data_IF_714046196362
#
_entry.id   IF_714046196362
#
_cell.length_a   1.000
_cell.length_b   1.000
_cell.length_c   1.000
_cell.angle_alpha   90.00
_cell.angle_beta   90.00
_cell.angle_gamma   90.00
#
_symmetry.space_group_name_H-M   'P 1'
#
loop_
_entity.id
_entity.type
_entity.pdbx_description
1 polymer ?
#
# COMPACT_ATOMS: atom_id res chain seq x y z
N UNK A 1 18.04 -9.54 -15.23
CA UNK A 1 18.62 -8.27 -14.95
C UNK A 1 20.17 -8.56 -14.50
N UNK A 2 21.36 -8.27 -14.26
CA UNK A 2 22.13 -8.29 -13.36
C UNK A 2 21.97 -7.81 -11.58
N UNK A 3 22.44 -9.04 -10.81
CA UNK A 3 22.44 -8.58 -9.69
C UNK A 3 23.58 -7.44 -9.39
N UNK A 4 22.83 -6.28 -8.47
CA UNK A 4 23.70 -5.19 -7.94
C UNK A 4 23.24 -5.28 -6.75
N UNK A 5 24.32 -5.33 -6.04
CA UNK A 5 24.46 -4.65 -4.30
C UNK A 5 24.85 -3.29 -3.79
N UNK A 6 23.88 -3.05 -2.88
CA UNK A 6 24.15 -1.61 -2.27
C UNK A 6 24.50 -1.82 -1.07
N UNK A 7 25.26 -1.08 0.07
CA UNK A 7 25.07 -0.81 1.09
C UNK A 7 23.54 -0.42 1.81
N UNK A 8 23.40 -0.94 2.95
CA UNK A 8 21.91 -0.10 3.64
C UNK A 8 22.40 0.96 4.84
N UNK A 9 21.86 2.37 4.03
CA UNK A 9 22.11 3.47 4.92
C UNK A 9 21.46 3.46 6.22
N UNK A 10 20.62 2.87 6.33
CA UNK A 10 19.92 2.90 7.79
C UNK A 10 20.96 1.72 8.59
N UNK A 11 21.67 0.45 7.95
CA UNK A 11 22.05 -0.99 8.02
C UNK A 11 23.32 -0.69 7.88
N UNK A 12 24.72 -0.01 7.94
CA UNK A 12 25.64 -0.17 7.03
C UNK A 12 26.70 -1.34 7.44
N UNK A 13 26.16 -2.49 8.15
CA UNK A 13 27.01 -3.55 8.15
C UNK A 13 25.90 -4.55 7.22
N UNK A 14 25.52 -3.95 6.50
CA UNK A 14 24.72 -5.38 5.63
C UNK A 14 24.51 -4.89 4.07
N UNK A 15 24.31 -5.71 3.38
CA UNK A 15 24.22 -5.50 1.94
C UNK A 15 22.82 -6.00 1.45
N UNK A 16 22.33 -5.26 0.47
CA UNK A 16 20.80 -5.60 0.37
C UNK A 16 21.22 -5.50 -1.22
N UNK A 17 20.67 -6.39 -2.42
CA UNK A 17 20.36 -6.52 -3.52
C UNK A 17 19.19 -5.97 -4.22
N UNK A 18 19.51 -5.68 -6.00
CA UNK A 18 18.17 -5.77 -6.30
C UNK A 18 17.46 -6.97 -6.89
N UNK A 19 17.64 -8.18 -6.24
CA UNK A 19 16.67 -9.20 -6.55
C UNK A 19 16.47 -9.26 -4.90
N UNK A 20 16.33 -8.76 -4.02
CA UNK A 20 15.85 -8.92 -2.60
C UNK A 20 16.53 -10.00 -1.59
N UNK A 21 17.71 -9.82 -1.58
CA UNK A 21 18.76 -10.81 -0.95
C UNK A 21 19.71 -10.02 -0.23
N UNK A 22 20.15 -10.30 0.75
CA UNK A 22 21.01 -9.55 2.44
C UNK A 22 21.76 -10.46 2.47
N UNK A 23 22.79 -9.85 2.38
CA UNK A 23 24.43 -9.84 2.53
C UNK A 23 24.60 -9.16 3.95
N UNK A 24 25.52 -9.81 4.84
CA UNK A 24 26.87 -9.14 6.11
C UNK A 24 27.46 -8.59 5.32
N UNK A 25 27.95 -7.11 5.41
CA UNK A 25 29.12 -6.68 4.53
C UNK A 25 30.47 -7.44 5.03
N UNK A 26 30.62 -7.79 5.69
CA UNK A 26 32.26 -8.09 6.59
C UNK A 26 32.52 -9.84 5.89
N UNK A 27 31.01 -10.56 5.76
CA UNK A 27 31.23 -12.08 5.82
C UNK A 27 31.21 -12.48 4.58
N UNK A 28 30.30 -11.46 3.91
CA UNK A 28 29.80 -11.73 2.81
C UNK A 28 28.41 -12.54 2.58
N UNK A 29 28.15 -13.39 3.99
CA UNK A 29 27.22 -14.47 4.41
C UNK A 29 26.05 -13.98 4.16
N UNK A 30 24.89 -14.88 3.28
CA UNK A 30 23.60 -14.42 2.73
C UNK A 30 23.08 -14.06 4.89
N UNK A 31 22.23 -13.37 4.63
CA UNK A 31 21.31 -13.34 5.91
C UNK A 31 19.95 -13.90 5.43
N UNK A 32 19.60 -14.72 7.07
CA UNK A 32 18.70 -15.24 7.37
C UNK A 32 17.55 -14.78 7.25
N UNK A 33 16.20 -15.22 6.28
CA UNK A 33 14.95 -14.57 6.12
C UNK A 33 13.44 -15.41 6.81
N UNK A 34 12.77 -15.00 7.15
CA UNK A 34 11.43 -15.69 6.92
C UNK A 34 10.60 -15.35 6.86
N UNK A 35 9.62 -16.04 6.43
CA UNK A 35 8.31 -15.74 5.86
C UNK A 35 7.11 -16.09 6.85
N UNK A 36 6.83 -14.55 6.75
CA UNK A 36 5.62 -14.62 8.07
C UNK A 36 4.38 -15.04 7.26
N UNK A 37 3.44 -14.87 8.52
CA UNK A 37 1.59 -15.85 8.31
C UNK A 37 0.96 -15.12 7.20
N UNK A 38 1.53 -13.89 6.99
CA UNK A 38 0.43 -12.88 5.52
C UNK A 38 1.96 -13.24 4.97
N UNK A 39 2.59 -13.97 4.27
CA UNK A 39 3.07 -14.14 3.49
C UNK A 39 4.31 -12.76 3.05
N UNK A 40 4.70 -12.00 3.77
CA UNK A 40 5.35 -10.96 3.89
C UNK A 40 7.20 -11.88 4.10
N UNK A 41 8.59 -11.57 3.09
CA UNK A 41 9.29 -11.84 3.67
C UNK A 41 10.00 -10.62 4.70
N UNK A 42 10.47 -11.45 6.23
CA UNK A 42 11.01 -10.11 6.79
C UNK A 42 12.77 -10.72 6.97
N UNK A 43 13.61 -10.10 7.69
CA UNK A 43 14.89 -10.86 8.44
C UNK A 43 14.79 -9.38 9.88
N UNK A 44 15.83 -10.32 10.28
CA UNK A 44 16.07 -9.29 11.99
C UNK A 44 17.87 -8.62 11.50
N UNK A 45 17.99 -7.00 11.40
CA UNK A 45 19.10 -6.41 11.37
C UNK A 45 19.68 -6.24 12.90
N UNK A 46 20.81 -5.73 12.80
CA UNK A 46 21.63 -5.16 14.74
C UNK A 46 22.24 -4.33 13.76
N UNK A 47 21.65 -3.04 14.90
CA UNK A 47 22.15 -1.68 15.22
C UNK A 47 22.35 -1.30 16.36
N UNK A 48 23.74 -0.79 16.43
CA UNK A 48 24.03 -0.43 17.41
C UNK A 48 23.46 -1.32 19.08
N UNK A 49 23.92 -2.61 19.19
CA UNK A 49 23.68 -3.65 19.93
C UNK A 49 21.92 -3.85 19.77
N UNK A 50 21.06 -3.59 19.15
CA UNK A 50 20.09 -3.81 18.85
C UNK A 50 19.44 -4.22 17.97
N UNK A 51 18.47 -5.49 18.18
CA UNK A 51 17.15 -6.02 17.19
C UNK A 51 15.80 -5.52 16.15
N UNK A 52 16.27 -4.76 14.79
CA UNK A 52 15.59 -4.13 14.37
C UNK A 52 14.59 -5.57 13.69
N UNK A 53 13.26 -5.88 13.39
CA UNK A 53 12.78 -6.72 12.23
C UNK A 53 12.36 -5.58 11.10
N UNK A 54 12.31 -6.45 9.93
CA UNK A 54 12.62 -5.07 8.49
C UNK A 54 11.83 -6.08 7.69
N UNK A 55 10.90 -5.94 6.93
CA UNK A 55 10.31 -6.28 5.74
C UNK A 55 11.50 -5.81 4.29
N UNK A 56 11.50 -7.46 3.59
CA UNK A 56 12.46 -7.32 2.98
C UNK A 56 11.91 -6.44 1.48
N UNK A 57 10.86 -6.18 1.08
CA UNK A 57 10.39 -5.66 0.31
C UNK A 57 10.66 -3.65 0.21
N UNK A 58 10.65 -3.42 1.69
CA UNK A 58 10.83 -2.19 2.10
C UNK A 58 11.84 -1.97 2.04
N UNK A 59 13.44 -3.08 2.38
CA UNK A 59 14.57 -2.66 2.32
C UNK A 59 14.86 -2.48 0.55
N UNK A 60 14.24 -3.21 0.02
CA UNK A 60 14.61 -3.68 -1.70
C UNK A 60 14.47 -1.83 -2.29
N UNK A 61 13.33 -1.53 -1.77
CA UNK A 61 12.49 0.03 -2.14
C UNK A 61 13.28 1.15 -2.05
N UNK A 62 13.25 0.95 -0.61
CA UNK A 62 14.15 1.98 -0.01
C UNK A 62 15.53 2.21 -1.12
N UNK A 63 16.59 1.00 -1.38
CA UNK A 63 18.06 1.07 -1.64
C UNK A 63 17.74 1.32 -3.06
N UNK A 64 16.73 0.77 -4.11
CA UNK A 64 17.00 0.77 -5.36
C UNK A 64 15.30 1.39 -6.12
N UNK A 65 14.43 1.92 -5.35
CA UNK A 65 13.85 2.45 -5.93
C UNK A 65 13.10 4.15 -5.44
N UNK A 66 13.46 4.99 -6.41
CA UNK A 66 13.23 6.73 -6.62
C UNK A 66 11.73 6.46 -5.65
N UNK A 67 11.64 7.04 -4.63
CA UNK A 67 10.75 7.80 -3.80
C UNK A 67 9.98 9.36 -4.11
N UNK A 68 9.96 9.87 -5.06
CA UNK A 68 9.60 11.58 -4.70
C UNK A 68 8.23 11.87 -4.96
N UNK A 69 7.21 11.62 -4.47
CA UNK A 69 6.32 11.63 -3.92
C UNK A 69 6.00 11.31 -2.22
N UNK A 70 7.18 10.72 -1.74
CA UNK A 70 7.28 10.64 -0.13
C UNK A 70 5.79 9.29 -0.56
N UNK A 71 5.57 8.69 -1.06
CA UNK A 71 4.49 7.91 -1.08
C UNK A 71 4.71 6.29 0.27
N UNK A 72 3.88 5.94 1.09
CA UNK A 72 4.18 5.57 1.81
C UNK A 72 4.23 3.91 2.13
N UNK A 73 3.36 3.63 1.06
CA UNK A 73 3.52 2.07 1.04
C UNK A 73 4.29 1.44 -0.62
N UNK A 74 4.83 0.17 -0.20
CA UNK A 74 5.37 -0.81 -1.60
C UNK A 74 4.60 -1.76 -1.70
N UNK A 75 4.19 -1.75 -2.91
CA UNK A 75 3.36 -2.85 -3.35
C UNK A 75 4.32 -3.70 -4.18
N UNK A 76 3.63 -5.19 -4.53
CA UNK A 76 4.27 -6.10 -5.20
C UNK A 76 3.55 -6.18 -6.78
N UNK A 77 4.06 -5.50 -7.60
CA UNK A 77 3.21 -5.55 -8.92
C UNK A 77 2.86 -6.54 -9.71
N UNK A 78 3.24 -7.48 -9.27
CA UNK A 78 2.57 -9.13 -9.47
C UNK A 78 2.02 -9.68 -8.70
N UNK A 79 1.32 -9.25 -7.55
CA UNK A 79 0.88 -9.95 -6.31
C UNK A 79 1.39 -10.94 -5.42
N UNK A 80 3.03 -10.91 -5.51
CA UNK A 80 3.65 -11.80 -4.68
C UNK A 80 4.32 -11.69 -4.31
N UNK A 81 3.43 -11.80 -2.81
CA UNK A 81 4.25 -10.62 -1.93
C UNK A 81 5.73 -11.49 -1.33
N UNK A 82 6.28 -12.97 -1.51
CA UNK A 82 7.81 -13.29 -1.92
C UNK A 82 8.56 -12.71 -2.71
N UNK A 83 8.13 -12.27 -4.06
CA UNK A 83 8.82 -11.73 -4.99
C UNK A 83 9.52 -9.88 -4.70
N UNK A 84 10.77 -10.18 -4.09
CA UNK A 84 11.51 -8.55 -3.89
C UNK A 84 12.17 -8.26 -4.12
N UNK A 85 11.99 -8.64 -5.82
CA UNK A 85 12.98 -7.89 -7.09
C UNK A 85 12.53 -6.80 -7.20
N UNK A 86 13.79 -5.57 -7.13
CA UNK A 86 12.96 -4.57 -7.38
C UNK A 86 12.85 -4.02 -8.57
N UNK A 87 12.50 -4.59 -9.53
CA UNK A 87 11.46 -4.79 -10.96
C UNK A 87 10.44 -4.88 -11.10
N UNK A 88 9.50 -5.73 -9.56
CA UNK A 88 8.47 -6.35 -9.06
C UNK A 88 7.85 -5.31 -7.94
N UNK A 89 8.54 -4.11 -7.87
CA UNK A 89 8.34 -3.13 -6.33
C UNK A 89 7.98 -1.74 -7.23
N UNK A 90 7.02 -1.28 -6.42
CA UNK A 90 6.70 0.30 -6.22
C UNK A 90 6.41 0.39 -5.10
N UNK A 91 6.23 2.08 -4.71
CA UNK A 91 5.90 3.07 -3.91
C UNK A 91 4.73 3.47 -4.39
N UNK A 92 3.55 3.42 -3.56
CA UNK A 92 1.91 4.00 -3.82
C UNK A 92 1.70 4.45 -2.67
N UNK A 93 0.58 5.00 -2.58
CA UNK A 93 -0.26 5.14 -1.90
C UNK A 93 -1.48 3.99 -1.45
N UNK A 94 -1.85 4.16 -0.13
CA UNK A 94 -2.99 3.35 0.34
C UNK A 94 -4.52 2.72 -0.71
N UNK A 95 -4.03 3.97 -1.91
CA UNK A 95 -5.58 4.37 -2.44
C UNK A 95 -5.02 3.48 -3.62
N UNK A 96 -3.57 4.21 -4.34
CA UNK A 96 -3.56 2.90 -5.17
C UNK A 96 -2.86 1.45 -5.37
N UNK A 97 -2.54 0.95 -3.72
CA UNK A 97 -2.15 -0.58 -3.34
C UNK A 97 -3.82 -0.71 -3.82
N UNK A 98 -5.10 -0.47 -2.62
CA UNK A 98 -5.95 -0.79 -2.75
C UNK A 98 -6.54 -1.00 -4.42
N UNK A 99 -6.61 -0.33 -5.31
CA UNK A 99 -7.08 -0.16 -6.55
C UNK A 99 -6.29 -1.37 -7.41
N UNK A 100 -4.85 -1.54 -7.26
CA UNK A 100 -4.34 -2.68 -7.84
C UNK A 100 -4.32 -4.07 -7.45
N UNK A 101 -4.82 -4.42 -5.82
CA UNK A 101 -5.86 -5.46 -5.23
C UNK A 101 -6.87 -5.92 -5.88
N UNK A 102 -7.92 -4.97 -6.17
CA UNK A 102 -9.27 -5.27 -6.78
C UNK A 102 -8.94 -5.44 -8.55
N UNK A 103 -8.12 -4.80 -9.28
CA UNK A 103 -7.72 -5.05 -10.84
C UNK A 103 -7.61 -6.24 -10.86
N UNK A 104 -6.46 -7.14 -10.04
CA UNK A 104 -5.76 -7.49 -10.19
C UNK A 104 -6.26 -9.06 -9.18
N UNK A 105 -7.52 -8.87 -9.02
CA UNK A 105 -8.07 -9.84 -8.11
C UNK A 105 -7.62 -10.62 -6.71
N UNK A 106 -6.54 -9.73 -6.30
CA UNK A 106 -6.36 -10.04 -5.06
C UNK A 106 -7.21 -9.70 -3.84
N UNK A 107 -7.97 -8.91 -4.28
CA UNK A 107 -9.34 -8.72 -3.53
C UNK A 107 -10.52 -9.43 -3.69
N UNK A 108 -11.31 -10.13 -4.03
CA UNK A 108 -12.77 -10.35 -4.23
C UNK A 108 -13.52 -9.14 -3.85
N UNK A 109 -13.29 -7.90 -4.30
CA UNK A 109 -14.47 -7.14 -3.86
C UNK A 109 -15.69 -7.66 -4.81
N UNK A 110 -16.61 -7.78 -4.26
CA UNK A 110 -17.88 -7.66 -5.04
C UNK A 110 -18.36 -7.09 -5.96
N UNK A 111 -17.98 -6.37 -6.80
CA UNK A 111 -18.50 -5.34 -7.83
C UNK A 111 -20.44 -5.58 -7.67
N UNK A 112 -20.80 -5.41 -6.48
CA UNK A 112 -22.02 -4.98 -6.55
C UNK A 112 -22.89 -4.50 -7.50
N UNK A 113 -23.45 -4.86 -8.64
CA UNK A 113 -24.29 -3.79 -10.12
C UNK A 113 -24.20 -2.88 -9.46
N UNK A 114 -23.08 -1.34 -9.48
CA UNK A 114 -23.81 -0.25 -9.46
C UNK A 114 -25.07 0.07 -9.81
N UNK A 115 -26.34 -0.32 -9.03
CA UNK A 115 -27.49 0.08 -9.35
C UNK A 115 -27.70 2.03 -9.44
N UNK A 116 -27.53 1.96 -10.11
CA UNK A 116 -28.19 4.09 -10.44
C UNK A 116 -29.34 3.67 -10.60
N UNK A 117 -29.77 3.98 -9.10
CA UNK A 117 -31.23 4.47 -8.88
C UNK A 117 -31.56 5.66 -9.13
N UNK A 118 -32.63 5.91 -10.10
CA UNK A 118 -33.03 7.13 -10.09
C UNK A 118 -33.39 7.78 -9.09
N UNK A 119 -33.12 8.80 -8.52
CA UNK A 119 -32.60 9.71 -7.21
C UNK A 119 -33.37 10.73 -8.21
N UNK A 120 -34.51 11.34 -7.31
CA UNK A 120 -34.99 12.66 -7.30
C UNK A 120 -34.35 13.87 -6.96
N UNK A 121 -33.47 13.32 -6.34
CA UNK A 121 -32.38 14.47 -5.70
C UNK A 121 -31.08 14.56 -6.45
N UNK A 122 -30.42 15.55 -6.55
CA UNK A 122 -29.23 15.74 -7.02
C UNK A 122 -28.24 14.91 -6.59
N UNK A 123 -26.94 13.99 -7.99
CA UNK A 123 -26.54 13.08 -7.17
C UNK A 123 -25.31 13.82 -6.43
N UNK A 124 -24.01 12.70 -6.11
CA UNK A 124 -23.32 13.71 -5.19
C UNK A 124 -22.24 14.02 -6.32
N UNK A 125 -21.88 14.17 -7.08
CA UNK A 125 -21.38 14.46 -8.61
C UNK A 125 -21.84 15.32 -9.06
N UNK A 126 -22.78 15.42 -9.14
CA UNK A 126 -23.71 16.77 -9.75
C UNK A 126 -23.87 18.02 -9.50
N UNK A 127 -23.53 18.00 -7.61
CA UNK A 127 -23.43 18.82 -6.87
C UNK A 127 -21.87 19.71 -6.80
N UNK A 128 -22.33 21.05 -7.87
CA UNK A 128 -20.94 21.58 -8.22
C UNK A 128 -20.22 22.14 -7.34
N UNK A 129 -19.96 21.43 -5.51
CA UNK A 129 -19.09 21.78 -4.78
C UNK A 129 -18.21 20.21 -4.60
N UNK A 130 -18.96 19.41 -5.19
CA UNK A 130 -18.64 17.61 -4.80
C UNK A 130 -16.85 17.50 -5.20
N UNK A 131 -16.22 17.12 -4.42
CA UNK A 131 -14.91 16.98 -4.23
C UNK A 131 -14.51 15.63 -4.89
N UNK A 132 -15.37 14.84 -4.69
CA UNK A 132 -14.81 13.62 -4.43
C UNK A 132 -15.59 12.80 -6.14
N UNK A 133 -15.33 12.18 -6.77
CA UNK A 133 -15.68 10.94 -8.27
C UNK A 133 -16.71 9.84 -7.06
N UNK A 134 -17.36 9.31 -7.47
CA UNK A 134 -18.01 8.07 -7.94
C UNK A 134 -16.49 6.84 -7.14
N UNK A 135 -15.82 7.06 -8.22
CA UNK A 135 -14.65 5.64 -7.89
C UNK A 135 -13.79 6.07 -6.23
N UNK A 136 -13.89 7.16 -6.40
CA UNK A 136 -13.14 7.48 -4.83
C UNK A 136 -14.22 6.82 -3.90
N UNK A 137 -15.78 7.62 -4.14
CA UNK A 137 -16.40 7.36 -2.83
C UNK A 137 -16.43 5.23 -2.29
N UNK A 138 -16.50 4.94 -3.71
CA UNK A 138 -16.41 3.35 -3.42
C UNK A 138 -15.01 2.83 -2.87
N UNK A 139 -14.09 3.50 -2.92
CA UNK A 139 -12.45 3.52 -2.57
C UNK A 139 -12.54 3.30 -0.79
N UNK A 140 -13.13 4.87 -0.65
CA UNK A 140 -13.49 5.44 0.77
C UNK A 140 -13.94 3.99 1.60
N UNK A 141 -15.39 3.92 0.67
CA UNK A 141 -15.87 2.16 1.38
C UNK A 141 -15.44 0.87 1.59
N UNK A 142 -14.40 0.30 0.59
CA UNK A 142 -13.83 -0.34 0.62
C UNK A 142 -12.63 -0.37 1.98
N UNK A 143 -11.90 1.10 2.02
CA UNK A 143 -10.61 0.92 3.34
C UNK A 143 -11.37 1.31 4.06
N UNK A 144 -12.57 2.02 4.46
CA UNK A 144 -13.53 1.74 5.47
C UNK A 144 -13.80 0.75 6.43
N UNK A 145 -14.07 -0.53 5.32
CA UNK A 145 -14.32 -1.68 5.79
C UNK A 145 -12.97 -2.56 6.26
N UNK A 146 -12.27 -2.13 5.95
CA UNK A 146 -11.00 -3.05 6.19
C UNK A 146 -10.56 -3.08 7.69
N UNK A 147 -11.15 -1.57 7.99
CA UNK A 147 -10.76 -0.79 9.38
C UNK A 147 -8.98 -0.64 9.64
N UNK A 148 -8.39 -1.14 8.01
CA UNK A 148 -7.00 -0.33 8.30
C UNK A 148 -6.48 1.00 8.69
N UNK A 149 -7.23 2.20 8.03
CA UNK A 149 -7.23 3.30 8.42
C UNK A 149 -8.13 3.93 9.16
N UNK A 150 -7.80 5.00 9.58
CA UNK A 150 -8.09 6.07 10.84
C UNK A 150 -9.40 7.06 9.98
N UNK A 151 -10.61 7.33 10.47
CA UNK A 151 -10.74 8.53 9.36
C UNK A 151 -10.14 9.62 9.19
N UNK A 152 -9.47 10.08 10.12
CA UNK A 152 -8.92 11.15 10.25
C UNK A 152 -7.50 11.02 9.19
N UNK A 153 -6.94 9.84 9.01
CA UNK A 153 -6.59 9.68 7.29
C UNK A 153 -6.97 9.26 6.18
N UNK A 154 -8.29 8.67 5.91
CA UNK A 154 -8.85 8.53 5.02
C UNK A 154 -9.50 10.29 4.70
N UNK A 155 -9.58 11.23 5.75
CA UNK A 155 -9.96 12.30 5.38
C UNK A 155 -8.54 13.31 4.73
N UNK A 156 -7.52 12.82 5.26
CA UNK A 156 -6.34 13.64 4.56
C UNK A 156 -6.04 13.42 3.34
N UNK A 157 -6.18 11.68 2.99
CA UNK A 157 -6.08 11.21 2.01
C UNK A 157 -6.93 11.28 0.14
N UNK A 158 -8.11 11.41 0.96
CA UNK A 158 -8.97 12.07 0.04
C UNK A 158 -9.16 13.80 0.02
N UNK A 159 -8.66 14.20 0.27
CA UNK A 159 -8.71 15.78 1.26
C UNK A 159 -10.23 16.53 1.38
N UNK A 160 -11.00 15.34 2.06
CA UNK A 160 -12.44 16.04 2.87
C UNK A 160 -12.37 16.13 4.05
N UNK A 161 -13.52 16.54 4.67
CA UNK A 161 -13.83 16.12 6.22
C UNK A 161 -13.42 14.80 6.76
N UNK A 162 -13.27 14.65 7.90
CA UNK A 162 -13.53 13.30 8.69
C UNK A 162 -15.04 12.69 8.74
N UNK A 163 -16.00 13.87 9.01
CA UNK A 163 -17.17 13.73 9.29
C UNK A 163 -17.74 13.84 7.32
N UNK A 164 -17.26 13.74 6.92
CA UNK A 164 -17.71 13.33 4.84
C UNK A 164 -16.97 11.74 4.84
N UNK A 165 -15.87 11.41 5.28
CA UNK A 165 -15.63 10.16 5.33
C UNK A 165 -16.75 9.33 6.30
N UNK A 166 -16.79 9.74 7.27
CA UNK A 166 -17.44 8.72 8.52
C UNK A 166 -19.10 8.73 7.37
N UNK A 167 -19.42 9.89 7.00
CA UNK A 167 -20.86 9.33 6.21
C UNK A 167 -21.14 8.61 5.29
N UNK A 168 -19.47 8.93 4.15
CA UNK A 168 -19.07 8.17 3.18
C UNK A 168 -19.70 6.28 3.50
N UNK A 169 -18.74 6.06 4.72
CA UNK A 169 -18.32 4.74 5.30
C UNK A 169 -19.98 4.24 5.88
N UNK A 170 -20.81 5.19 6.29
CA UNK A 170 -21.93 4.79 7.02
C UNK A 170 -23.25 5.09 5.78
N UNK A 171 -22.47 5.21 4.42
CA UNK A 171 -23.89 5.23 3.52
C UNK A 171 -25.03 6.14 4.12
N UNK A 172 -24.65 7.45 4.27
CA UNK A 172 -25.45 8.80 4.61
C UNK A 172 -24.61 9.25 3.43
N UNK A 173 -24.62 9.47 2.94
CA UNK A 173 -23.91 10.39 1.84
C UNK A 173 -23.82 9.28 0.59
N UNK A 174 -23.94 10.10 -0.47
CA UNK A 174 -23.82 8.91 -2.01
C UNK A 174 -24.41 7.28 -1.81
N UNK A 175 -25.58 7.65 -1.51
CA UNK A 175 -26.81 6.39 -1.13
C UNK A 175 -26.82 5.92 -2.99
N UNK A 176 -26.75 6.25 -3.68
CA UNK A 176 -26.97 5.96 -5.18
C UNK A 176 -25.67 5.20 -5.80
N UNK A 177 -24.73 5.00 -4.73
CA UNK A 177 -23.45 4.37 -4.98
C UNK A 177 -23.55 3.05 -3.71
N UNK A 178 -23.51 2.11 -3.80
CA UNK A 178 -23.93 0.22 -3.49
C UNK A 178 -22.56 -0.22 -3.69
#
# INVERSE_FOLDING_TARGET
MKEKWKIMEEFPKYLISNKGRIKTLNTLEDKKVFVKEDGYISTVLTKNGKQYYKYLHRLTAEAFIKNKHNKPQVNHINGIKGDNRADNLEWVTPAENIRHAIETGLIKYKKKEIIIKESKYSKGEDVKSSKLTPEEVIEIRVLGDFNEYKKVELAEMFGVSESTIRDIITRRQWKHID
#
